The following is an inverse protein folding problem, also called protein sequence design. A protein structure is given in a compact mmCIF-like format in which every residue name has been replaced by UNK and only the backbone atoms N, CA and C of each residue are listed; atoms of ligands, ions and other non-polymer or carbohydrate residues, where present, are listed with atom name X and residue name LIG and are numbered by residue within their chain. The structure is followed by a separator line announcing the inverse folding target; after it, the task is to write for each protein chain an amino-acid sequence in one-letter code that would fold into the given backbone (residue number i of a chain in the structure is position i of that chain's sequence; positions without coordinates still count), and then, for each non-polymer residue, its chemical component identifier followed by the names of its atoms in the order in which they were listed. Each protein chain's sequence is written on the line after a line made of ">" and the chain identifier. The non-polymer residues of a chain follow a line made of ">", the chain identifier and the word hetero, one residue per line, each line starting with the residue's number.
data_IF_995858877512
#
_entry.id   IF_995858877512
#
_cell.length_a   1.000
_cell.length_b   1.000
_cell.length_c   1.000
_cell.angle_alpha   90.00
_cell.angle_beta   90.00
_cell.angle_gamma   90.00
#
_symmetry.space_group_name_H-M   'P 1'
#
loop_
_entity.id
_entity.type
_entity.pdbx_description
1 polymer ?
#
# COMPACT_ATOMS: atom_id res chain seq x y z
N UNK A 1 32.60 -20.80 -22.17
CA UNK A 1 31.67 -19.71 -21.61
C UNK A 1 30.85 -20.32 -21.26
N UNK A 2 30.68 -20.00 -19.84
CA UNK A 2 29.77 -20.84 -18.52
C UNK A 2 28.67 -20.43 -18.36
N UNK A 3 27.37 -21.19 -18.57
CA UNK A 3 25.96 -20.93 -18.40
C UNK A 3 25.47 -20.87 -16.80
N UNK A 4 26.46 -21.05 -15.82
CA UNK A 4 26.41 -20.82 -14.39
C UNK A 4 26.39 -19.10 -14.23
N UNK A 5 26.68 -18.20 -14.99
CA UNK A 5 26.32 -16.74 -14.96
C UNK A 5 25.03 -16.12 -15.27
N UNK A 6 24.52 -16.89 -16.01
CA UNK A 6 23.25 -16.39 -15.69
C UNK A 6 21.61 -16.36 -15.04
N UNK A 7 22.38 -16.30 -13.56
CA UNK A 7 21.30 -16.35 -12.40
C UNK A 7 21.39 -15.24 -11.39
N UNK A 8 21.80 -14.56 -11.78
CA UNK A 8 22.21 -13.21 -10.97
C UNK A 8 21.42 -11.57 -11.24
N UNK A 9 20.36 -12.19 -11.98
CA UNK A 9 19.60 -10.69 -12.13
C UNK A 9 18.25 -11.08 -11.65
N UNK A 10 17.77 -10.80 -10.42
CA UNK A 10 16.62 -10.89 -9.27
C UNK A 10 15.89 -9.30 -10.12
N UNK A 11 14.73 -10.59 -11.45
CA UNK A 11 13.49 -9.74 -11.69
C UNK A 11 12.37 -9.40 -10.92
N UNK A 12 12.72 -8.13 -10.41
CA UNK A 12 10.80 -7.60 -10.28
C UNK A 12 10.63 -7.08 -8.52
N UNK A 13 11.66 -7.57 -8.05
CA UNK A 13 11.28 -6.74 -6.29
C UNK A 13 12.21 -5.56 -5.89
N UNK A 14 12.96 -4.82 -6.49
CA UNK A 14 13.57 -3.68 -6.07
C UNK A 14 12.59 -2.26 -6.79
N UNK A 15 12.31 -2.43 -7.76
CA UNK A 15 11.54 -1.59 -8.08
C UNK A 15 10.23 -1.25 -7.43
N UNK A 16 9.31 -2.12 -7.46
CA UNK A 16 8.09 -2.33 -6.42
C UNK A 16 8.47 -1.99 -5.29
N UNK A 17 9.61 -2.42 -3.86
CA UNK A 17 10.00 -1.46 -3.00
C UNK A 17 10.24 -0.18 -3.23
N UNK A 18 11.19 0.28 -4.01
CA UNK A 18 11.75 1.64 -4.34
C UNK A 18 10.23 2.85 -4.16
N UNK A 19 9.52 2.24 -5.03
CA UNK A 19 8.28 2.90 -5.41
C UNK A 19 7.23 2.85 -3.89
N UNK A 20 7.08 2.19 -3.61
CA UNK A 20 6.53 2.05 -2.26
C UNK A 20 7.03 2.43 -1.33
N UNK A 21 8.24 2.93 -1.04
CA UNK A 21 8.74 3.37 0.11
C UNK A 21 8.96 4.87 -0.87
N UNK A 22 8.64 5.12 -1.51
CA UNK A 22 8.13 6.95 -1.97
C UNK A 22 7.27 7.22 -1.93
N UNK A 23 6.47 6.74 -1.50
CA UNK A 23 4.38 6.67 -0.91
C UNK A 23 4.97 6.92 0.63
N UNK A 24 5.80 6.62 1.17
CA UNK A 24 5.79 7.01 2.39
C UNK A 24 5.20 8.00 3.20
N UNK A 25 3.97 7.73 3.87
CA UNK A 25 3.08 8.85 4.51
C UNK A 25 2.53 10.06 3.41
N UNK A 26 2.45 9.79 1.99
CA UNK A 26 1.90 9.95 0.91
C UNK A 26 0.80 10.15 1.33
N UNK A 27 -0.37 11.34 1.05
CA UNK A 27 -1.64 10.70 1.08
C UNK A 27 -2.49 10.19 -0.87
N UNK A 28 -2.41 9.44 -1.08
CA UNK A 28 -2.89 8.47 -2.44
C UNK A 28 -4.25 8.62 -2.25
N UNK A 29 -4.98 9.54 -2.97
CA UNK A 29 -6.67 9.71 -3.14
C UNK A 29 -7.28 8.99 -3.59
N UNK A 30 -8.28 8.20 -3.33
CA UNK A 30 -9.43 7.00 -3.25
C UNK A 30 -9.19 6.17 -3.02
N UNK A 31 -10.12 4.88 -2.72
CA UNK A 31 -10.48 3.76 -2.08
C UNK A 31 -11.98 3.50 -1.59
N UNK A 32 -12.55 4.83 -1.80
CA UNK A 32 -14.05 4.33 -1.64
C UNK A 32 -14.36 5.37 -2.55
N UNK A 33 -16.03 5.13 -3.39
CA UNK A 33 -16.57 6.09 -4.46
C UNK A 33 -17.43 6.85 -3.54
N UNK A 34 -18.11 6.58 -2.74
CA UNK A 34 -18.97 7.41 -1.81
C UNK A 34 -18.36 8.71 -0.51
N UNK A 35 -17.40 8.61 -0.58
CA UNK A 35 -16.66 8.99 0.45
C UNK A 35 -15.15 9.94 0.01
N UNK A 36 -14.40 11.17 1.07
CA UNK A 36 -13.13 11.58 0.04
C UNK A 36 -12.17 10.70 0.69
N UNK A 37 -12.02 9.18 0.63
CA UNK A 37 -11.22 8.48 1.26
C UNK A 37 -9.64 8.46 0.28
N UNK A 38 -8.68 8.80 1.43
CA UNK A 38 -7.54 8.16 0.38
C UNK A 38 -6.85 7.29 1.59
N UNK A 39 -5.42 6.61 1.28
CA UNK A 39 -4.51 5.56 1.56
C UNK A 39 -2.92 6.19 2.07
N UNK A 40 -2.91 5.45 3.17
CA UNK A 40 -1.32 6.37 2.72
C UNK A 40 -0.52 4.39 3.15
N UNK A 41 1.07 4.83 2.90
CA UNK A 41 1.72 3.90 2.64
C UNK A 41 2.32 4.23 4.40
N UNK A 42 2.66 3.08 5.45
CA UNK A 42 4.16 3.05 5.89
C UNK A 42 4.83 2.49 6.16
N UNK A 43 6.04 2.63 5.63
CA UNK A 43 7.39 1.68 5.53
C UNK A 43 8.24 1.78 6.67
N UNK A 44 7.73 2.16 8.01
CA UNK A 44 8.49 1.75 8.87
C UNK A 44 9.32 0.57 9.54
N UNK A 45 8.63 -0.30 8.78
CA UNK A 45 8.90 -1.59 8.60
C UNK A 45 9.14 -2.19 7.78
N UNK A 46 10.01 -1.46 7.10
CA UNK A 46 11.06 -2.23 5.49
C UNK A 46 11.04 -3.58 6.00
N UNK A 47 11.18 -4.65 5.01
CA UNK A 47 10.58 -4.69 3.70
C UNK A 47 8.73 -4.95 4.09
N UNK A 48 8.43 -5.08 5.34
CA UNK A 48 6.60 -5.10 5.04
C UNK A 48 6.13 -3.76 5.10
N UNK A 49 5.46 -3.69 4.09
CA UNK A 49 4.54 -2.02 4.21
C UNK A 49 3.08 -2.16 4.62
N UNK A 50 2.82 -0.77 5.12
CA UNK A 50 0.89 -1.24 5.92
C UNK A 50 0.84 0.04 5.27
N UNK A 51 -0.30 -0.72 3.99
CA UNK A 51 -1.73 0.08 3.72
C UNK A 51 -2.66 0.74 4.37
N UNK A 52 -2.57 1.70 4.91
CA UNK A 52 -4.01 2.28 5.60
C UNK A 52 -4.92 3.00 4.59
N UNK A 53 -6.58 2.41 4.92
CA UNK A 53 -7.32 3.19 4.03
C UNK A 53 -7.59 4.10 5.24
N UNK A 54 -8.01 5.32 4.87
CA UNK A 54 -8.68 6.59 5.68
C UNK A 54 -9.82 7.11 4.73
N UNK A 55 -11.21 6.94 5.75
CA UNK A 55 -12.61 7.12 5.35
C UNK A 55 -12.91 8.53 6.31
N UNK A 56 -13.57 9.06 5.72
CA UNK A 56 -14.67 9.93 6.72
C UNK A 56 -15.65 9.57 7.24
N UNK A 57 -15.67 10.15 8.45
CA UNK A 57 -16.34 9.52 9.56
C UNK A 57 -18.01 9.44 8.75
N UNK A 58 -18.10 10.07 7.92
CA UNK A 58 -19.57 9.88 7.44
C UNK A 58 -20.06 8.98 6.09
N UNK A 59 -18.47 8.35 6.12
CA UNK A 59 -19.17 7.48 4.55
C UNK A 59 -19.83 5.97 5.24
N UNK A 60 -20.50 5.49 4.53
CA UNK A 60 -21.80 4.73 4.58
C UNK A 60 -21.02 3.40 4.59
N UNK A 61 -20.53 2.97 4.37
CA UNK A 61 -19.51 1.41 4.01
C UNK A 61 -18.89 1.08 5.36
N UNK A 62 -18.06 2.34 5.39
CA UNK A 62 -16.80 2.25 6.69
C UNK A 62 -17.52 2.31 7.92
N UNK A 63 -18.84 2.92 8.07
CA UNK A 63 -19.54 2.97 9.05
C UNK A 63 -20.21 1.80 9.66
N UNK A 64 -20.71 0.82 7.79
CA UNK A 64 -21.22 -0.23 8.56
C UNK A 64 -20.20 -1.36 9.31
N UNK A 65 -19.17 -1.61 7.95
CA UNK A 65 -18.29 -2.10 8.67
C UNK A 65 -17.99 -2.13 9.87
N UNK A 66 -17.73 -1.35 10.41
CA UNK A 66 -17.34 -1.03 11.95
C UNK A 66 -18.13 -1.25 12.87
N UNK A 67 -19.71 -1.22 12.46
CA UNK A 67 -21.08 -1.83 13.44
C UNK A 67 -20.66 -3.65 13.16
N UNK A 68 -20.35 -3.96 11.68
CA UNK A 68 -20.16 -5.42 11.88
C UNK A 68 -19.03 -5.85 12.48
N UNK A 69 -17.98 -5.16 12.77
CA UNK A 69 -16.29 -5.49 13.30
C UNK A 69 -16.06 -4.80 14.26
N UNK A 70 -16.67 -4.99 15.18
CA UNK A 70 -15.99 -4.21 16.76
C UNK A 70 -14.55 -3.82 17.05
#
# INVERSE_FOLDING_TARGET
>A
MNRRQRRAAGHGDSSARQYLASLDGARIPGGCDDCDAYQTVDATQAPLFLLQVHHDSTCPWFTNYRKENP
#
